data_IF_994237401985
#
_entry.id   IF_994237401985
#
_cell.length_a   1.000
_cell.length_b   1.000
_cell.length_c   1.000
_cell.angle_alpha   90.00
_cell.angle_beta   90.00
_cell.angle_gamma   90.00
#
_symmetry.space_group_name_H-M   'P 1'
#
loop_
_entity.id
_entity.type
_entity.pdbx_description
1 polymer ?
#
# COMPACT_ATOMS: atom_id res chain seq x y z
N UNK A 1 5.86 7.24 -18.82
CA UNK A 1 4.87 7.26 -17.00
C UNK A 1 5.67 6.30 -16.34
N UNK A 2 5.77 6.74 -14.86
CA UNK A 2 6.78 5.64 -14.22
C UNK A 2 5.37 4.88 -13.41
N UNK A 3 5.56 3.44 -12.50
CA UNK A 3 5.05 2.83 -12.37
C UNK A 3 3.94 3.27 -11.05
N UNK A 4 4.83 4.41 -10.73
CA UNK A 4 4.22 4.80 -9.49
C UNK A 4 2.93 6.15 -9.63
N UNK A 5 3.16 6.78 -11.01
CA UNK A 5 2.38 7.71 -11.23
C UNK A 5 1.18 6.61 -12.50
N UNK A 6 1.65 5.24 -12.49
CA UNK A 6 0.20 4.83 -13.03
C UNK A 6 -0.43 4.10 -12.46
N UNK A 7 -0.26 3.60 -10.85
CA UNK A 7 -0.83 3.29 -9.82
C UNK A 7 -1.63 4.39 -9.35
N UNK A 8 -0.93 5.60 -8.74
CA UNK A 8 -1.56 6.96 -8.23
C UNK A 8 -2.72 6.97 -9.25
N UNK A 9 -2.12 7.20 -10.42
CA UNK A 9 -3.42 7.48 -11.56
C UNK A 9 -4.71 6.43 -11.64
N UNK A 10 -4.27 4.77 -11.19
CA UNK A 10 -5.72 4.09 -11.56
C UNK A 10 -6.50 4.48 -9.93
N UNK A 11 -5.45 4.31 -8.68
CA UNK A 11 -5.98 4.84 -7.27
C UNK A 11 -6.82 6.24 -7.50
N UNK A 12 -6.25 7.03 -8.05
CA UNK A 12 -7.08 8.64 -8.27
C UNK A 12 -8.72 8.53 -8.91
N UNK A 13 -8.13 7.38 -9.77
CA UNK A 13 -9.99 7.31 -10.90
C UNK A 13 -10.55 6.69 -10.02
N UNK A 14 -10.60 5.37 -9.06
CA UNK A 14 -11.19 5.11 -8.35
C UNK A 14 -11.97 6.22 -7.53
N UNK A 15 -11.25 6.99 -6.47
CA UNK A 15 -11.76 7.68 -5.83
C UNK A 15 -11.91 9.39 -5.95
N UNK A 16 -11.00 10.00 -5.81
CA UNK A 16 -10.46 11.28 -6.39
C UNK A 16 -9.34 11.69 -6.90
N UNK A 17 -8.98 12.61 -7.68
CA UNK A 17 -7.48 13.01 -7.99
C UNK A 17 -7.30 13.93 -6.45
N UNK A 18 -6.05 13.85 -6.01
CA UNK A 18 -5.63 14.01 -4.88
C UNK A 18 -4.65 15.61 -4.87
N UNK A 19 -4.35 15.91 -6.69
CA UNK A 19 -3.71 17.33 -7.06
C UNK A 19 -2.02 17.39 -6.86
N UNK A 20 -2.03 15.82 -6.12
CA UNK A 20 -0.39 16.29 -5.70
C UNK A 20 0.59 14.82 -6.79
N UNK A 21 1.93 15.00 -7.01
CA UNK A 21 2.74 14.38 -7.60
C UNK A 21 2.99 13.61 -6.32
N UNK A 22 2.92 12.40 -6.07
CA UNK A 22 3.60 11.69 -5.13
C UNK A 22 4.85 11.10 -5.24
N UNK A 23 5.32 11.08 -6.51
CA UNK A 23 6.97 10.98 -7.16
C UNK A 23 8.05 11.80 -6.30
N UNK A 24 7.55 13.30 -5.90
CA UNK A 24 8.16 14.26 -5.18
C UNK A 24 8.58 14.51 -4.18
N UNK A 25 7.60 12.73 -3.28
CA UNK A 25 7.78 13.01 -1.95
C UNK A 25 8.64 10.99 -1.42
N UNK A 26 9.20 10.77 -2.57
CA UNK A 26 10.06 9.94 -2.63
C UNK A 26 10.98 10.46 -1.18
N UNK A 27 11.45 9.79 -0.48
CA UNK A 27 12.68 9.78 0.83
C UNK A 27 13.25 8.97 0.76
N UNK A 28 14.56 9.59 1.13
CA UNK A 28 15.99 8.82 1.15
C UNK A 28 16.07 7.45 2.10
N UNK A 29 16.68 6.52 2.35
CA UNK A 29 17.29 5.90 3.06
C UNK A 29 17.70 6.42 4.38
N UNK A 30 18.67 7.87 4.65
CA UNK A 30 18.99 8.47 5.59
C UNK A 30 17.36 9.50 6.35
N UNK A 31 16.69 9.79 5.55
CA UNK A 31 15.67 10.53 6.06
C UNK A 31 14.61 9.47 6.50
N UNK A 32 14.50 8.31 5.69
CA UNK A 32 13.27 7.12 6.54
C UNK A 32 14.22 6.33 7.80
N UNK A 33 15.48 6.12 7.98
CA UNK A 33 16.32 5.91 9.21
C UNK A 33 16.14 7.60 10.58
N UNK A 34 15.84 8.67 10.03
CA UNK A 34 15.83 9.96 10.84
C UNK A 34 14.22 10.08 11.22
N UNK A 35 13.30 9.73 10.53
CA UNK A 35 11.70 9.50 10.82
C UNK A 35 11.70 8.54 11.69
N UNK A 36 12.30 6.85 11.66
CA UNK A 36 11.24 5.99 11.67
C UNK A 36 11.82 6.16 13.80
N UNK A 37 12.82 6.77 13.65
CA UNK A 37 13.44 7.10 15.40
C UNK A 37 12.38 7.96 16.22
N UNK A 38 10.91 8.33 15.58
CA UNK A 38 9.95 8.90 16.53
C UNK A 38 8.79 8.40 16.03
N UNK A 39 8.80 6.87 15.83
CA UNK A 39 7.81 6.31 15.91
C UNK A 39 8.45 4.67 16.46
N UNK A 40 7.68 4.66 17.85
CA UNK A 40 7.44 3.78 18.48
C UNK A 40 7.14 2.28 17.90
N UNK A 41 6.36 2.18 17.24
CA UNK A 41 6.32 1.31 16.23
C UNK A 41 7.18 1.02 15.57
N UNK A 42 8.26 1.17 15.22
CA UNK A 42 8.92 1.31 14.11
C UNK A 42 9.64 0.05 14.33
N UNK A 43 10.13 -0.97 15.05
CA UNK A 43 10.91 -1.63 15.45
C UNK A 43 9.79 -3.44 14.81
N UNK A 44 8.86 -3.01 14.46
CA UNK A 44 7.90 -4.15 14.17
C UNK A 44 7.33 -4.29 12.63
N UNK A 45 7.41 -2.83 12.35
CA UNK A 45 7.37 -2.58 10.58
C UNK A 45 8.03 -2.86 9.59
N UNK A 46 7.57 -3.20 8.71
CA UNK A 46 8.81 -3.34 7.45
C UNK A 46 9.85 -2.24 7.08
N UNK A 47 11.18 -2.63 6.35
CA UNK A 47 11.99 -1.75 6.25
C UNK A 47 11.94 -1.70 4.95
N UNK A 48 11.03 -2.63 4.52
CA UNK A 48 11.16 -2.60 2.56
C UNK A 48 10.37 -1.25 2.19
N UNK A 49 9.27 -0.84 3.10
CA UNK A 49 8.22 0.50 2.29
C UNK A 49 7.92 1.13 3.37
N UNK A 50 7.97 2.61 3.14
CA UNK A 50 6.70 3.06 4.34
C UNK A 50 6.38 4.30 3.85
N UNK A 51 5.18 5.07 4.22
CA UNK A 51 4.88 6.06 4.39
C UNK A 51 4.25 6.85 5.89
N UNK A 52 5.28 7.96 5.95
CA UNK A 52 4.91 8.49 6.71
C UNK A 52 4.07 10.49 6.79
N UNK A 53 3.26 10.23 7.79
CA UNK A 53 1.96 11.61 7.81
C UNK A 53 2.32 12.24 9.17
N UNK A 54 2.40 13.48 8.99
CA UNK A 54 2.65 14.56 9.42
C UNK A 54 1.94 15.95 9.59
N UNK A 55 0.86 16.34 9.95
CA UNK A 55 -0.53 17.48 9.96
C UNK A 55 0.56 18.61 10.74
N UNK A 56 1.05 19.89 10.19
CA UNK A 56 1.56 20.75 11.19
C UNK A 56 0.68 21.81 9.98
N UNK A 57 0.27 22.82 11.10
CA UNK A 57 -0.12 24.62 10.53
C UNK A 57 -0.90 23.97 9.29
N UNK A 58 -2.06 23.39 9.18
CA UNK A 58 -3.06 23.08 8.41
C UNK A 58 -2.11 22.86 7.17
N UNK A 59 -1.02 22.01 6.88
CA UNK A 59 -0.45 21.88 5.89
C UNK A 59 -0.18 19.91 6.22
N UNK A 60 -0.30 19.05 5.42
CA UNK A 60 -0.28 17.72 5.28
C UNK A 60 1.51 17.33 4.90
N UNK A 61 2.16 17.25 5.88
CA UNK A 61 3.51 16.31 4.94
C UNK A 61 3.62 15.01 4.95
N UNK A 62 4.21 14.32 3.68
CA UNK A 62 3.67 13.16 3.36
C UNK A 62 5.53 12.77 2.65
N UNK A 63 5.67 11.49 3.27
CA UNK A 63 7.20 10.86 3.02
C UNK A 63 6.70 9.39 2.57
N UNK A 64 7.81 9.01 1.84
CA UNK A 64 7.18 7.40 0.79
C UNK A 64 8.54 7.34 0.41
N UNK A 65 9.30 5.84 1.54
CA UNK A 65 10.13 5.16 1.36
C UNK A 65 9.61 4.23 0.45
N UNK A 66 10.85 3.43 -0.44
CA UNK A 66 11.00 2.16 -0.93
C UNK A 66 12.70 1.70 -1.11
N UNK A 67 12.88 0.51 -0.27
CA UNK A 67 13.83 0.58 -0.14
C UNK A 67 14.96 -0.41 -1.55
N UNK A 68 16.03 -0.18 -1.38
CA UNK A 68 16.82 -0.43 -2.76
C UNK A 68 16.55 -1.61 -3.15
N UNK A 69 16.40 -2.80 -2.42
CA UNK A 69 15.71 -4.11 -2.54
C UNK A 69 14.95 -4.44 -3.52
N UNK A 70 13.91 -3.52 -2.62
CA UNK A 70 12.27 -3.39 -3.13
C UNK A 70 12.24 -2.97 -4.66
N UNK A 71 12.84 -1.80 -4.85
CA UNK A 71 13.04 -1.21 -6.63
C UNK A 71 13.57 -2.21 -7.22
N UNK A 72 14.87 -2.68 -7.01
CA UNK A 72 15.69 -3.59 -7.73
C UNK A 72 14.63 -5.14 -8.45
N UNK A 73 13.84 -5.36 -6.94
CA UNK A 73 12.82 -6.58 -7.42
C UNK A 73 11.97 -6.11 -8.18
N UNK A 74 11.15 -4.52 -8.16
CA UNK A 74 10.26 -4.78 -9.62
C UNK A 74 11.55 -4.56 -10.50
N UNK A 75 12.27 -3.44 -10.70
CA UNK A 75 13.06 -3.49 -12.20
C UNK A 75 13.22 -4.95 -12.57
N UNK A 76 14.03 -5.78 -11.60
CA UNK A 76 14.23 -6.99 -12.29
C UNK A 76 13.02 -7.95 -12.73
N UNK A 77 11.78 -7.71 -12.24
CA UNK A 77 10.27 -8.59 -12.34
C UNK A 77 9.38 -7.43 -12.60
N UNK A 78 9.36 -6.87 -13.83
CA UNK A 78 8.68 -5.65 -14.01
C UNK A 78 6.91 -6.57 -13.76
N UNK A 79 6.62 -5.36 -13.10
CA UNK A 79 4.47 -5.51 -12.63
C UNK A 79 4.16 -5.49 -14.14
N UNK A 80 4.06 -4.47 -15.10
CA UNK A 80 4.19 -4.00 -16.19
C UNK A 80 3.95 -5.09 -17.66
N UNK A 81 4.67 -5.99 -17.17
CA UNK A 81 5.19 -7.37 -18.12
C UNK A 81 4.03 -8.33 -17.47
N UNK A 82 3.56 -8.56 -16.15
CA UNK A 82 3.05 -9.50 -16.06
C UNK A 82 3.51 -10.10 -14.62
N UNK A 83 1.63 -10.12 -13.70
CA UNK A 83 2.47 -11.00 -12.63
C UNK A 83 2.36 -12.20 -12.27
N UNK A 84 3.35 -12.26 -11.14
CA UNK A 84 3.70 -13.79 -11.33
C UNK A 84 4.48 -13.87 -9.59
N UNK A 85 4.82 -14.96 -9.54
CA UNK A 85 5.63 -15.26 -7.69
C UNK A 85 6.66 -14.58 -7.95
N UNK A 86 7.44 -14.32 -8.52
CA UNK A 86 8.64 -13.24 -8.76
C UNK A 86 8.33 -11.87 -8.88
N UNK A 87 7.46 -11.25 -8.35
CA UNK A 87 6.94 -9.96 -8.35
C UNK A 87 5.65 -9.48 -7.42
N UNK A 88 4.99 -10.50 -6.92
CA UNK A 88 3.89 -10.29 -6.73
C UNK A 88 4.09 -9.79 -5.28
N UNK A 89 4.48 -10.10 -4.63
CA UNK A 89 4.95 -9.60 -2.91
C UNK A 89 5.53 -8.28 -3.21
N UNK A 90 6.61 -8.30 -3.54
CA UNK A 90 6.83 -6.82 -3.70
C UNK A 90 6.09 -6.18 -4.74
N UNK A 91 5.52 -5.82 -5.46
CA UNK A 91 4.40 -5.08 -6.19
C UNK A 91 3.29 -5.23 -4.91
N UNK A 92 2.88 -5.71 -4.14
CA UNK A 92 1.88 -5.60 -3.04
C UNK A 92 2.30 -4.35 -2.20
N UNK A 93 3.90 -4.23 -1.73
CA UNK A 93 3.74 -4.10 -0.50
C UNK A 93 4.44 -2.24 -1.72
N UNK A 94 4.58 -2.08 -2.58
CA UNK A 94 4.98 -1.03 -3.35
C UNK A 94 3.26 -0.34 -3.76
N UNK A 95 2.04 -0.71 -3.68
CA UNK A 95 0.90 -0.43 -4.04
C UNK A 95 0.52 -0.03 -2.77
N UNK A 96 0.38 -1.17 -1.93
CA UNK A 96 -0.39 -0.83 -0.13
C UNK A 96 0.25 0.79 0.11
N UNK A 97 1.95 1.07 0.28
CA UNK A 97 2.19 2.52 0.27
C UNK A 97 2.05 3.75 -0.58
N UNK A 98 1.61 3.37 -2.36
CA UNK A 98 1.03 4.48 -3.17
C UNK A 98 -0.72 4.82 -1.95
N UNK A 99 -1.14 3.63 -1.79
CA UNK A 99 -2.52 3.85 -1.63
C UNK A 99 -2.87 4.28 0.01
N UNK A 100 -2.10 4.35 0.95
CA UNK A 100 -1.87 4.62 2.39
C UNK A 100 -1.74 6.74 1.71
N UNK A 101 -0.80 6.39 1.01
CA UNK A 101 -0.38 8.09 0.63
C UNK A 101 -1.68 8.90 -0.23
N UNK A 102 -2.28 8.09 -1.07
CA UNK A 102 -3.29 8.59 -1.49
C UNK A 102 -4.49 8.49 -0.55
N UNK A 103 -4.97 7.40 0.24
CA UNK A 103 -5.94 8.08 1.56
C UNK A 103 -5.53 8.66 1.94
N UNK A 104 -4.29 8.91 2.80
CA UNK A 104 -3.74 10.01 3.68
C UNK A 104 -4.05 11.70 2.98
N UNK A 105 -3.95 11.20 1.93
CA UNK A 105 -4.55 12.63 0.98
C UNK A 105 -6.07 13.02 1.07
N UNK A 106 -6.59 12.14 0.73
CA UNK A 106 -7.98 12.19 0.20
C UNK A 106 -8.78 12.88 1.65
N UNK A 107 -7.94 11.95 3.01
CA UNK A 107 -8.60 12.53 4.21
C UNK A 107 -8.25 13.37 4.79
N UNK A 108 -7.19 14.30 4.29
CA UNK A 108 -6.43 15.61 4.53
C UNK A 108 -7.52 16.55 3.99
N UNK A 109 -8.06 16.07 2.63
CA UNK A 109 -9.04 17.22 2.34
C UNK A 109 -10.28 17.32 2.73
N UNK A 110 -10.61 16.09 3.27
CA UNK A 110 -12.41 15.77 3.91
C UNK A 110 -12.09 16.92 4.79
N UNK A 111 -10.84 17.07 5.62
CA UNK A 111 -10.80 17.96 6.92
C UNK A 111 -10.69 17.18 8.38
N UNK A 112 -10.17 15.62 8.02
CA UNK A 112 -10.22 15.22 8.99
C UNK A 112 -8.45 15.07 9.22
N UNK A 113 -8.05 15.98 10.59
CA UNK A 113 -6.82 16.53 11.19
C UNK A 113 -5.85 15.34 11.74
N UNK A 114 -6.87 13.46 12.58
CA UNK A 114 -5.74 12.83 12.89
C UNK A 114 -5.82 11.92 12.58
N UNK A 115 -4.07 11.60 12.20
CA UNK A 115 -3.59 10.57 11.49
C UNK A 115 -3.17 9.67 12.67
N UNK A 116 -3.18 10.00 13.66
CA UNK A 116 -2.50 8.79 14.92
C UNK A 116 -3.55 8.11 15.08
N UNK A 117 -5.23 8.84 15.09
CA UNK A 117 -5.55 7.75 15.37
C UNK A 117 -6.12 6.18 15.20
N UNK A 118 -6.33 5.07 16.37
CA UNK A 118 -6.33 3.61 16.06
C UNK A 118 -7.58 3.32 14.62
N UNK A 119 -8.43 4.36 14.44
CA UNK A 119 -9.78 3.90 13.27
C UNK A 119 -9.15 4.51 12.29
N UNK A 120 -8.80 5.30 12.04
CA UNK A 120 -7.83 5.68 10.80
C UNK A 120 -6.93 4.92 10.46
N UNK A 121 -5.64 4.50 11.45
CA UNK A 121 -5.03 3.67 10.74
C UNK A 121 -5.35 2.35 10.49
N UNK A 122 -6.76 1.66 10.94
CA UNK A 122 -7.51 0.12 10.78
C UNK A 122 -8.28 0.43 9.34
N UNK A 123 -9.00 1.75 9.06
CA UNK A 123 -9.17 2.48 8.12
C UNK A 123 -8.55 1.86 6.28
N UNK A 124 -7.06 2.72 6.66
CA UNK A 124 -5.72 2.61 5.93
C UNK A 124 -5.86 1.76 5.25
N UNK A 125 -5.15 0.63 6.73
CA UNK A 125 -5.19 -0.51 6.17
C UNK A 125 -5.57 -0.98 5.56
N UNK A 126 -6.67 -1.32 5.89
CA UNK A 126 -8.07 -2.35 5.02
C UNK A 126 -8.61 -1.45 3.88
N UNK A 127 -8.47 -0.30 3.57
CA UNK A 127 -8.61 0.28 2.26
C UNK A 127 -7.25 -0.37 0.83
N UNK A 128 -6.15 -0.27 1.88
CA UNK A 128 -4.88 -0.79 1.06
C UNK A 128 -5.10 -2.06 0.70
N UNK A 129 -5.97 -3.06 1.62
CA UNK A 129 -5.55 -4.37 1.36
C UNK A 129 -6.60 -4.24 0.07
N UNK A 130 -8.27 -3.85 -0.15
CA UNK A 130 -9.21 -3.82 -1.09
C UNK A 130 -8.67 -3.47 -2.24
N UNK A 131 -8.02 -2.55 -1.96
CA UNK A 131 -7.35 -1.32 -3.94
C UNK A 131 -6.28 -2.45 -4.26
N UNK A 132 -5.47 -3.00 -3.28
CA UNK A 132 -3.98 -4.14 -4.24
C UNK A 132 -4.57 -5.04 -4.24
N UNK A 133 -5.38 -6.10 -3.89
CA UNK A 133 -6.56 -7.10 -4.39
C UNK A 133 -7.06 -6.09 -5.88
N UNK A 134 -7.99 -5.18 -5.84
CA UNK A 134 -8.75 -4.79 -7.28
C UNK A 134 -7.85 -4.56 -8.26
N UNK A 135 -6.55 -3.76 -7.92
CA UNK A 135 -4.85 -3.49 -8.82
C UNK A 135 -4.86 -4.79 -9.22
N UNK A 136 -4.07 -5.69 -8.21
CA UNK A 136 -3.83 -7.19 -8.91
C UNK A 136 -4.83 -7.52 -10.22
N UNK A 137 -6.48 -7.93 -9.60
CA UNK A 137 -7.01 -8.15 -10.46
C UNK A 137 -7.17 -7.70 -12.11
N UNK A 138 -6.80 -6.20 -11.93
CA UNK A 138 -6.84 -5.16 -12.87
C UNK A 138 -5.76 -5.41 -13.66
N UNK A 139 -4.90 -5.96 -12.66
CA UNK A 139 -3.20 -6.25 -14.19
C UNK A 139 -3.27 -7.84 -14.44
N UNK A 140 -3.91 -8.48 -13.92
CA UNK A 140 -3.76 -10.14 -14.24
C UNK A 140 -4.96 -10.09 -15.35
N UNK A 141 -6.33 -9.44 -15.53
CA UNK A 141 -7.18 -9.34 -16.19
C UNK A 141 -6.56 -8.63 -17.54
N UNK A 142 -5.82 -7.25 -17.52
CA UNK A 142 -5.02 -7.07 -18.91
C UNK A 142 -4.18 -7.99 -19.32
N UNK A 143 -3.30 -8.90 -18.43
CA UNK A 143 -2.49 -9.73 -19.02
C UNK A 143 -2.85 -10.58 -19.42
N UNK A 144 -3.95 -11.19 -19.21
CA UNK A 144 -4.36 -12.76 -19.42
C UNK A 144 -5.44 -12.58 -20.92
N UNK A 145 -5.33 -11.17 -21.16
CA UNK A 145 -6.06 -10.74 -21.90
C UNK A 145 -8.07 -10.27 -22.05
N UNK A 146 -8.24 -11.45 -20.91
CA UNK A 146 -9.62 -11.79 -20.89
C UNK A 146 -10.80 -10.37 -19.69
N UNK A 147 -11.30 -10.48 -19.90
CA UNK A 147 -12.11 -9.19 -19.13
C UNK A 147 -12.51 -9.85 -17.39
N UNK A 148 -12.51 -11.05 -17.17
CA UNK A 148 -12.36 -12.08 -16.32
C UNK A 148 -11.08 -12.60 -15.55
N UNK A 149 -11.59 -12.78 -14.46
CA UNK A 149 -10.60 -13.85 -13.64
C UNK A 149 -10.93 -15.32 -14.05
N UNK A 150 -10.12 -15.79 -14.07
CA UNK A 150 -10.30 -17.60 -13.54
C UNK A 150 -10.28 -17.86 -12.47
N UNK A 151 -11.30 -19.13 -11.50
CA UNK A 151 -11.36 -19.48 -10.46
C UNK A 151 -9.80 -19.02 -9.63
N UNK A 152 -8.68 -19.87 -10.66
CA UNK A 152 -7.17 -20.04 -10.03
C UNK A 152 -6.54 -18.59 -10.02
N UNK A 153 -6.88 -17.58 -10.51
CA UNK A 153 -6.57 -15.98 -10.75
C UNK A 153 -6.91 -15.79 -9.26
N UNK A 154 -8.12 -16.00 -8.72
CA UNK A 154 -8.62 -15.21 -7.56
C UNK A 154 -8.04 -16.11 -6.17
N UNK A 155 -7.86 -17.30 -6.69
CA UNK A 155 -7.32 -18.03 -5.26
C UNK A 155 -5.93 -18.43 -4.89
N UNK A 156 -4.72 -17.54 -6.48
CA UNK A 156 -3.90 -17.35 -6.12
C UNK A 156 -3.39 -15.75 -5.80
N UNK A 157 -4.18 -14.75 -5.87
CA UNK A 157 -4.28 -13.55 -5.03
C UNK A 157 -4.75 -13.34 -3.98
N UNK A 158 -5.81 -14.09 -3.40
CA UNK A 158 -5.94 -14.33 -1.96
C UNK A 158 -5.06 -14.86 -1.17
N UNK A 159 -4.25 -16.08 -1.90
CA UNK A 159 -3.37 -16.67 -1.04
C UNK A 159 -1.95 -15.47 -0.97
N UNK A 160 -1.90 -14.80 -1.62
CA UNK A 160 -0.67 -13.65 -1.74
C UNK A 160 -0.88 -12.68 -0.76
N UNK A 161 -2.28 -12.02 -0.41
CA UNK A 161 -2.26 -10.96 0.21
C UNK A 161 -3.25 -11.46 1.41
N UNK A 162 -3.87 -12.52 1.48
CA UNK A 162 -4.74 -12.78 2.72
C UNK A 162 -3.92 -13.90 3.85
N UNK A 163 -3.82 -15.12 3.10
CA UNK A 163 -3.33 -15.93 3.50
C UNK A 163 -1.96 -16.49 3.84
N UNK A 164 -0.77 -15.41 2.90
CA UNK A 164 0.44 -15.73 3.15
C UNK A 164 1.17 -14.59 4.28
N UNK A 165 0.12 -13.91 4.69
CA UNK A 165 0.88 -12.75 5.61
C UNK A 165 0.65 -12.90 6.75
N UNK A 166 2.66 -12.90 7.45
CA UNK A 166 3.04 -13.44 8.95
C UNK A 166 2.80 -12.41 9.86
N UNK A 167 1.93 -12.66 10.82
CA UNK A 167 0.95 -11.17 11.90
C UNK A 167 1.64 -11.18 13.09
N UNK A 168 3.56 -11.65 12.99
CA UNK A 168 4.07 -12.11 14.29
C UNK A 168 4.67 -10.36 14.56
N UNK A 169 3.67 -9.80 15.23
CA UNK A 169 3.96 -8.56 15.73
C UNK A 169 4.10 -8.60 17.14
N UNK A 170 4.40 -8.02 17.48
CA UNK A 170 4.89 -8.41 19.48
C UNK A 170 4.28 -7.18 20.26
N UNK A 171 3.57 -6.08 19.10
CA UNK A 171 2.26 -5.47 19.50
C UNK A 171 1.02 -6.13 19.49
N UNK A 172 0.38 -5.78 20.61
CA UNK A 172 -1.24 -6.44 20.09
C UNK A 172 -1.80 -5.40 19.72
N UNK A 173 -1.89 -4.44 19.39
CA UNK A 173 -2.45 -3.21 18.88
C UNK A 173 -2.28 -3.73 17.19
N UNK A 174 -1.11 -3.37 16.96
CA UNK A 174 -0.54 -3.32 15.52
C UNK A 174 -0.88 -4.89 15.03
N UNK A 175 -0.72 -6.40 15.88
CA UNK A 175 -1.38 -7.42 15.55
C UNK A 175 -3.04 -7.71 15.02
N UNK A 176 -3.50 -6.90 15.94
CA UNK A 176 -5.33 -6.35 16.15
C UNK A 176 -5.33 -5.75 14.23
N UNK A 177 -4.80 -4.86 14.21
CA UNK A 177 -5.00 -3.82 12.84
C UNK A 177 -4.85 -4.66 11.55
N UNK A 178 -3.83 -5.23 11.56
CA UNK A 178 -3.35 -6.33 10.59
C UNK A 178 -4.24 -7.85 10.25
N UNK A 179 -4.59 -8.37 11.57
CA UNK A 179 -5.35 -9.37 11.59
C UNK A 179 -6.87 -8.72 11.00
N UNK A 180 -7.44 -7.59 11.34
CA UNK A 180 -8.39 -6.80 11.03
C UNK A 180 -8.60 -6.53 10.15
N UNK A 181 -7.50 -5.92 9.21
CA UNK A 181 -7.27 -5.61 7.52
C UNK A 181 -7.47 -6.77 6.76
N UNK A 182 -6.48 -7.48 6.79
CA UNK A 182 -7.08 -9.25 6.51
C UNK A 182 -8.32 -9.40 6.75
N UNK A 183 -8.88 -10.06 7.54
CA UNK A 183 -10.41 -10.75 7.92
C UNK A 183 -11.59 -10.13 6.79
N UNK A 184 -11.58 -8.37 7.03
CA UNK A 184 -12.22 -7.85 6.59
C UNK A 184 -12.30 -7.37 5.18
N UNK A 185 -10.56 -7.44 4.30
CA UNK A 185 -9.75 -7.85 3.39
C UNK A 185 -10.92 -8.40 2.39
N UNK A 186 -10.41 -10.02 3.14
CA UNK A 186 -11.22 -10.84 2.51
C UNK A 186 -12.66 -11.15 2.36
N UNK A 187 -13.11 -10.43 3.25
CA UNK A 187 -14.76 -10.78 3.26
C UNK A 187 -15.29 -9.56 2.18
N UNK A 188 -14.71 -8.37 1.55
CA UNK A 188 -15.21 -7.53 1.06
C UNK A 188 -14.89 -7.86 -0.38
N UNK A 189 -13.76 -8.35 -0.32
CA UNK A 189 -13.06 -9.02 -2.07
C UNK A 189 -13.40 -10.35 -2.60
N UNK A 190 -14.54 -11.17 -1.77
CA UNK A 190 -15.36 -12.27 -2.18
C UNK A 190 -16.42 -11.78 -3.02
#
# INVERSE_FOLDING_TARGET
>A
MSLLADIQKITERTYQPTGVNFEKFIITRERFLYLSQYDFTCGELSDSARVFFRVHERRLYVGIYYSRDLIRALEKHDPRTGLSERNITAFCVFVEEINHAVHGALKFMEGLPDFGQESFLQDLELQAKIDTYLLLKYFLAFFNQSKQLEAMDRLWLRHHLFEREELNYASSALAGRYCQAVVLGEKYTR
#
